data_IF_571072682906
#
_entry.id   IF_571072682906
#
_cell.length_a   1.000
_cell.length_b   1.000
_cell.length_c   1.000
_cell.angle_alpha   90.00
_cell.angle_beta   90.00
_cell.angle_gamma   90.00
#
_symmetry.space_group_name_H-M   'P 1'
#
loop_
_entity.id
_entity.type
_entity.pdbx_description
1 polymer ?
#
# COMPACT_ATOMS: atom_id res chain seq x y z
N UNK A 1 13.50 -7.18 -47.82
CA UNK A 1 13.03 -6.58 -46.19
C UNK A 1 13.17 -7.35 -45.53
N UNK A 2 13.72 -6.28 -44.23
CA UNK A 2 13.73 -6.77 -42.73
C UNK A 2 12.68 -6.31 -42.29
N UNK A 3 12.19 -7.94 -41.91
CA UNK A 3 10.81 -7.42 -41.00
C UNK A 3 11.05 -7.16 -39.29
N UNK A 4 10.48 -5.69 -39.02
CA UNK A 4 10.52 -5.00 -38.00
C UNK A 4 11.03 -5.88 -36.47
N UNK A 5 12.18 -5.37 -36.01
CA UNK A 5 12.65 -5.66 -34.45
C UNK A 5 11.74 -3.98 -33.89
N UNK A 6 10.57 -4.08 -33.86
CA UNK A 6 9.81 -3.15 -32.61
C UNK A 6 10.66 -4.07 -31.63
N UNK A 7 11.19 -3.76 -30.66
CA UNK A 7 11.89 -4.01 -29.19
C UNK A 7 10.07 -4.04 -28.09
N UNK A 8 10.01 -4.70 -27.25
CA UNK A 8 8.87 -4.86 -26.97
C UNK A 8 8.52 -3.57 -25.90
N UNK A 9 7.69 -2.97 -25.94
CA UNK A 9 7.69 -1.72 -25.17
C UNK A 9 7.79 -1.72 -23.72
N UNK A 10 8.60 -1.56 -22.89
CA UNK A 10 8.96 -1.77 -21.58
C UNK A 10 7.27 -1.34 -20.94
N UNK A 11 6.61 -1.30 -20.70
CA UNK A 11 5.10 -0.62 -19.68
C UNK A 11 6.07 0.13 -18.76
N UNK A 12 6.63 -0.61 -17.83
CA UNK A 12 7.37 0.20 -16.90
C UNK A 12 8.58 2.12 -17.39
N UNK A 13 8.51 1.98 -18.82
CA UNK A 13 9.67 2.95 -19.35
C UNK A 13 8.16 3.91 -19.84
N UNK A 14 6.60 3.61 -20.26
CA UNK A 14 5.35 4.40 -20.45
C UNK A 14 4.82 4.92 -19.19
N UNK A 15 4.89 4.42 -18.26
CA UNK A 15 4.49 4.37 -16.97
C UNK A 15 4.86 6.32 -16.58
N UNK A 16 3.89 7.02 -16.53
CA UNK A 16 3.92 8.40 -16.19
C UNK A 16 4.58 8.61 -15.09
N UNK A 17 5.51 9.14 -14.39
CA UNK A 17 5.75 9.53 -13.47
C UNK A 17 4.85 9.98 -12.56
N UNK A 18 4.29 9.36 -11.13
CA UNK A 18 2.97 9.80 -10.38
C UNK A 18 2.25 8.84 -10.07
N UNK A 19 1.99 7.36 -11.13
CA UNK A 19 0.83 6.74 -11.82
C UNK A 19 0.93 6.08 -10.30
N UNK A 20 1.78 5.44 -9.41
CA UNK A 20 1.81 5.23 -8.27
C UNK A 20 1.47 5.68 -7.10
N UNK A 21 1.90 6.72 -6.99
CA UNK A 21 0.97 7.99 -5.86
C UNK A 21 0.03 8.11 -5.94
N UNK A 22 -0.57 8.72 -6.88
CA UNK A 22 -2.14 8.53 -7.26
C UNK A 22 -3.06 7.01 -6.72
N UNK A 23 -2.09 6.32 -7.30
CA UNK A 23 -3.47 5.00 -6.97
C UNK A 23 -4.06 4.85 -5.59
N UNK A 24 -2.81 5.18 -5.06
CA UNK A 24 -2.30 4.75 -3.44
C UNK A 24 -3.11 5.77 -3.01
N UNK A 25 -2.99 6.87 -3.12
CA UNK A 25 -3.92 7.87 -3.14
C UNK A 25 -5.32 8.03 -3.14
N UNK A 26 -5.92 7.04 -4.25
CA UNK A 26 -7.86 6.65 -4.29
C UNK A 26 -8.05 5.51 -3.64
N UNK A 27 -6.81 4.31 -3.36
CA UNK A 27 -7.02 3.42 -2.88
C UNK A 27 -6.84 3.68 -1.15
N UNK A 28 -6.05 4.52 -0.58
CA UNK A 28 -6.57 5.25 0.85
C UNK A 28 -7.88 6.14 0.82
N UNK A 29 -8.29 6.51 0.24
CA UNK A 29 -9.24 7.64 -0.09
C UNK A 29 -10.82 5.97 -0.13
N UNK A 30 -10.41 5.48 -0.39
CA UNK A 30 -11.37 4.06 -0.79
C UNK A 30 -11.86 3.44 0.79
N UNK A 31 -10.88 3.81 1.92
CA UNK A 31 -10.80 3.39 3.12
C UNK A 31 -11.64 4.14 3.85
N UNK A 32 -12.09 5.18 3.54
CA UNK A 32 -13.20 5.84 4.05
C UNK A 32 -12.28 6.88 5.12
N UNK A 33 -12.98 7.71 6.07
CA UNK A 33 -12.30 8.43 7.43
C UNK A 33 -11.26 7.60 8.46
N UNK A 34 -10.31 8.55 8.09
CA UNK A 34 -9.30 7.84 9.08
C UNK A 34 -9.06 8.71 10.53
N UNK A 35 -8.61 7.82 11.09
CA UNK A 35 -8.26 8.34 12.47
C UNK A 35 -7.07 8.25 13.07
N UNK A 36 -6.67 8.69 14.35
CA UNK A 36 -5.28 8.23 15.38
C UNK A 36 -4.49 8.71 14.20
N UNK A 37 -3.44 7.35 13.78
CA UNK A 37 -2.25 7.04 13.33
C UNK A 37 -3.00 7.02 11.86
N UNK A 38 -3.38 6.48 11.46
CA UNK A 38 -4.17 6.17 10.02
C UNK A 38 -3.19 7.35 8.72
N UNK A 39 -3.67 9.01 9.82
CA UNK A 39 -3.48 10.04 8.67
C UNK A 39 -2.04 10.10 8.95
N UNK A 40 -1.12 9.95 9.55
CA UNK A 40 -0.04 10.39 9.04
C UNK A 40 0.71 8.45 8.38
N UNK A 41 -0.04 7.51 8.54
CA UNK A 41 0.74 6.32 7.70
C UNK A 41 0.08 6.64 6.10
N UNK A 42 -1.03 7.46 6.01
CA UNK A 42 -1.17 7.59 4.51
C UNK A 42 0.03 8.67 3.87
N UNK A 43 0.09 9.82 4.93
CA UNK A 43 1.19 10.78 4.30
C UNK A 43 2.11 9.59 4.12
N UNK A 44 2.71 8.75 4.83
CA UNK A 44 4.15 8.63 4.75
C UNK A 44 3.79 7.35 3.65
N UNK A 45 2.95 6.68 3.01
CA UNK A 45 2.56 6.19 1.84
C UNK A 45 2.25 7.08 0.68
N UNK A 46 1.86 8.30 0.48
CA UNK A 46 1.97 9.16 -0.76
C UNK A 46 3.39 9.58 -0.60
N UNK A 47 4.02 9.32 0.58
CA UNK A 47 5.65 9.68 0.17
C UNK A 47 6.83 8.76 -0.18
N UNK A 48 6.16 7.98 0.19
CA UNK A 48 7.11 6.39 -0.57
C UNK A 48 6.52 5.77 -1.54
N UNK A 49 5.40 6.41 -2.36
CA UNK A 49 4.84 6.08 -4.00
C UNK A 49 5.20 7.18 -4.55
N UNK A 50 5.62 8.29 -4.02
CA UNK A 50 6.31 9.30 -4.91
C UNK A 50 7.84 9.36 -4.96
N UNK A 51 8.24 8.67 -4.13
CA UNK A 51 9.79 8.30 -4.17
C UNK A 51 9.90 6.98 -5.23
N UNK A 52 9.47 5.92 -5.17
CA UNK A 52 8.97 4.75 -6.14
C UNK A 52 8.85 5.56 -7.91
N UNK A 53 8.08 6.41 -7.57
CA UNK A 53 7.46 6.51 -9.13
C UNK A 53 8.87 7.52 -9.48
N UNK A 54 9.05 8.39 -8.41
CA UNK A 54 10.86 9.48 -9.04
C UNK A 54 11.77 8.33 -9.41
N UNK A 55 11.70 7.21 -9.36
CA UNK A 55 13.20 6.22 -9.11
C UNK A 55 14.11 6.96 -8.87
N UNK A 56 14.73 6.93 -7.66
CA UNK A 56 16.09 7.56 -7.28
C UNK A 56 17.51 6.50 -7.59
N UNK A 57 18.80 6.85 -7.65
CA UNK A 57 19.75 6.01 -7.94
C UNK A 57 20.14 5.89 -6.78
N UNK A 58 19.67 7.06 -5.56
CA UNK A 58 20.31 7.12 -4.18
C UNK A 58 19.63 5.99 -3.40
N UNK A 59 18.17 5.52 -3.38
CA UNK A 59 17.61 4.34 -2.64
C UNK A 59 16.67 3.61 -3.88
N UNK A 60 17.38 2.59 -4.32
CA UNK A 60 16.95 1.32 -5.33
C UNK A 60 15.39 1.27 -5.24
N UNK A 61 14.54 0.72 -5.84
CA UNK A 61 13.12 0.09 -6.05
C UNK A 61 12.69 -0.62 -5.12
N UNK A 62 13.18 -1.52 -4.85
CA UNK A 62 13.30 -2.74 -4.01
C UNK A 62 13.00 -2.38 -2.84
N UNK A 63 14.41 -1.64 -2.40
CA UNK A 63 13.36 -1.60 -0.36
C UNK A 63 12.72 -0.56 -0.27
N UNK A 64 12.65 0.23 -0.91
CA UNK A 64 11.44 1.50 -1.03
C UNK A 64 10.06 0.90 -1.42
N UNK A 65 9.95 -0.11 -2.32
CA UNK A 65 8.72 -0.74 -2.45
C UNK A 65 8.85 -1.69 -1.66
N UNK A 66 9.57 -2.10 -0.39
CA UNK A 66 9.29 -3.20 0.52
C UNK A 66 8.72 -2.54 1.63
N UNK A 67 9.19 -0.72 1.89
CA UNK A 67 8.60 0.03 2.98
C UNK A 67 7.18 0.38 2.66
N UNK A 68 6.60 0.43 1.50
CA UNK A 68 5.22 1.07 1.33
C UNK A 68 4.49 -0.09 1.39
N UNK A 69 4.42 -1.44 1.35
CA UNK A 69 4.03 -2.48 1.21
C UNK A 69 3.80 -2.60 3.26
N UNK A 70 4.59 -2.26 3.76
CA UNK A 70 4.92 -2.36 4.85
C UNK A 70 3.88 -1.23 5.78
N UNK A 71 3.93 0.29 5.06
CA UNK A 71 3.09 1.12 5.66
C UNK A 71 1.72 1.01 5.13
N UNK A 72 1.58 0.37 3.87
CA UNK A 72 -0.08 0.19 3.40
C UNK A 72 -0.29 -1.24 4.31
N UNK A 73 -0.16 -2.15 4.59
CA UNK A 73 -0.05 -3.12 5.49
C UNK A 73 -0.28 -2.71 7.12
N UNK A 74 0.16 -1.36 7.37
CA UNK A 74 -0.11 -1.41 8.97
C UNK A 74 -1.16 -0.10 9.01
N UNK A 75 -1.74 0.08 7.80
CA UNK A 75 -2.53 1.36 7.84
C UNK A 75 -4.02 0.49 7.27
N UNK A 76 -4.11 -0.92 6.65
CA UNK A 76 -5.27 -1.65 6.56
C UNK A 76 -5.51 -2.55 7.70
N UNK A 77 -4.23 -2.85 8.40
CA UNK A 77 -4.87 -3.40 10.00
C UNK A 77 -5.22 -3.01 11.00
N UNK A 78 -4.65 -1.34 11.13
CA UNK A 78 -5.47 -0.18 11.78
C UNK A 78 -6.98 -0.23 10.98
N UNK A 79 -7.24 -0.26 10.37
CA UNK A 79 -8.50 0.08 9.97
C UNK A 79 -9.24 -0.97 10.14
N UNK A 80 -8.57 -2.38 10.14
CA UNK A 80 -9.48 -3.52 10.07
C UNK A 80 -10.09 -3.49 11.65
N UNK A 81 -8.78 -3.14 12.39
CA UNK A 81 -8.69 -2.96 14.12
C UNK A 81 -10.23 -2.05 14.60
N UNK A 82 -9.87 -0.80 13.93
CA UNK A 82 -11.32 -0.16 14.31
C UNK A 82 -12.79 -0.58 13.70
N UNK A 83 -12.67 -1.17 12.37
CA UNK A 83 -14.09 -0.96 11.71
C UNK A 83 -14.21 -2.86 12.29
N UNK A 84 -13.62 -3.63 12.95
CA UNK A 84 -13.88 -5.02 13.55
C UNK A 84 -15.35 -4.91 14.28
N UNK A 85 -16.09 -5.36 14.11
CA UNK A 85 -16.92 -6.18 14.89
C UNK A 85 -16.46 -6.24 16.74
N UNK A 86 -16.89 -5.73 17.61
CA UNK A 86 -16.61 -6.13 18.84
C UNK A 86 -17.23 -7.83 18.63
N UNK A 87 -15.72 -8.65 18.39
CA UNK A 87 -15.72 -9.86 18.74
C UNK A 87 -15.45 -10.41 20.14
N UNK A 88 -16.19 -9.63 21.12
CA UNK A 88 -15.42 -10.03 22.24
C UNK A 88 -16.52 -11.23 22.84
N UNK A 89 -17.07 -12.38 22.07
CA UNK A 89 -17.76 -13.24 22.37
C UNK A 89 -17.27 -14.36 21.95
N UNK A 90 -15.92 -14.31 21.74
CA UNK A 90 -15.18 -15.77 20.90
C UNK A 90 -14.57 -16.39 22.41
N UNK A 91 -14.18 -15.85 22.96
CA UNK A 91 -13.56 -16.55 24.17
C UNK A 91 -14.74 -17.15 25.16
N UNK A 92 -15.89 -17.07 25.36
CA UNK A 92 -16.48 -17.18 26.38
C UNK A 92 -16.98 -18.82 26.10
N UNK A 93 -16.35 -19.57 26.10
CA UNK A 93 -16.39 -21.13 26.60
C UNK A 93 -14.94 -22.22 26.42
N UNK A 94 -13.94 -21.63 27.58
CA UNK A 94 -13.36 -22.54 28.05
C UNK A 94 -14.75 -23.82 28.93
N UNK A 95 -14.96 -24.05 28.40
CA UNK A 95 -15.72 -25.75 29.40
C UNK A 95 -14.93 -25.62 30.93
N UNK A 96 -15.37 -25.38 31.87
CA UNK A 96 -15.00 -26.18 33.27
C UNK A 96 -14.59 -27.48 32.76
N UNK A 97 -13.66 -28.50 33.12
CA UNK A 97 -13.68 -29.39 32.99
C UNK A 97 -13.80 -30.23 34.79
N UNK A 98 -14.43 -31.26 34.19
CA UNK A 98 -15.32 -32.10 35.14
C UNK A 98 -14.04 -33.09 35.24
#
# INVERSE_FOLDING_TARGET
MLGGDEPPECPRCAAETGTLERQVREDIAALGDLADTEPALAELAYALAAAVDRGSDENPIPPLAKELRATLKALTDAVAVRTAPDDDDEFGDLGDPE
#
